data_IF_274604655022
#
_entry.id   IF_274604655022
#
_cell.length_a   1.000
_cell.length_b   1.000
_cell.length_c   1.000
_cell.angle_alpha   90.00
_cell.angle_beta   90.00
_cell.angle_gamma   90.00
#
_symmetry.space_group_name_H-M   'P 1'
#
loop_
_entity.id
_entity.type
_entity.pdbx_description
1 polymer ?
#
# COMPACT_ATOMS: atom_id res chain seq x y z
N UNK A 1 -20.97 17.42 58.86
CA UNK A 1 -21.76 17.48 58.10
C UNK A 1 -20.39 17.78 56.86
N UNK A 2 -20.40 16.93 56.56
CA UNK A 2 -19.43 16.75 55.30
C UNK A 2 -19.62 17.16 54.26
N UNK A 3 -18.57 18.36 54.04
CA UNK A 3 -18.67 18.89 52.71
C UNK A 3 -17.78 17.83 51.90
N UNK A 4 -18.27 17.32 50.89
CA UNK A 4 -17.41 16.60 49.76
C UNK A 4 -17.62 17.76 48.75
N UNK A 5 -15.87 18.40 48.57
CA UNK A 5 -16.12 19.37 47.52
C UNK A 5 -15.47 18.13 46.11
N UNK A 6 -16.30 18.39 45.36
CA UNK A 6 -16.01 17.47 43.82
C UNK A 6 -15.28 18.48 43.24
N UNK A 7 -14.08 17.84 43.40
CA UNK A 7 -13.05 18.66 42.06
C UNK A 7 -12.97 18.46 41.05
N UNK A 8 -13.47 18.48 40.32
CA UNK A 8 -13.31 19.02 38.58
C UNK A 8 -12.00 18.83 38.36
N UNK A 9 -12.19 17.70 37.82
CA UNK A 9 -10.52 17.70 37.01
C UNK A 9 -10.58 19.10 35.86
N UNK A 10 -9.26 19.55 36.30
CA UNK A 10 -8.75 20.93 35.67
C UNK A 10 -8.29 20.11 34.12
N UNK A 11 -9.66 20.54 32.63
CA UNK A 11 -9.31 19.95 32.05
C UNK A 11 -8.25 21.40 31.04
N UNK A 12 -7.06 21.82 31.42
CA UNK A 12 -6.33 22.81 31.01
C UNK A 12 -5.05 22.45 30.59
N UNK A 13 -4.63 20.74 30.05
CA UNK A 13 -3.87 20.47 29.35
C UNK A 13 -3.36 21.17 27.64
N UNK A 14 -2.85 22.39 28.00
CA UNK A 14 -2.74 22.91 26.19
C UNK A 14 -1.95 21.54 25.36
N UNK A 15 -2.36 21.28 23.94
CA UNK A 15 -1.76 20.15 23.39
C UNK A 15 -0.30 20.75 23.16
N UNK A 16 0.33 19.25 23.60
CA UNK A 16 2.07 19.36 23.80
C UNK A 16 2.67 19.35 22.31
N UNK A 17 3.01 20.03 21.99
CA UNK A 17 3.97 19.81 20.88
C UNK A 17 4.11 18.63 20.05
N UNK A 18 4.50 17.62 21.32
CA UNK A 18 4.88 15.96 20.90
C UNK A 18 3.62 15.18 20.58
N UNK A 19 2.29 16.28 20.96
CA UNK A 19 1.32 15.08 20.23
C UNK A 19 0.67 15.56 18.92
N UNK A 20 0.81 16.86 19.23
CA UNK A 20 1.03 17.48 17.31
C UNK A 20 1.58 16.75 16.41
N UNK A 21 3.08 16.23 16.82
CA UNK A 21 4.13 15.69 15.95
C UNK A 21 3.84 14.19 15.76
N UNK A 22 3.27 13.66 16.56
CA UNK A 22 2.64 12.52 16.29
C UNK A 22 1.51 12.18 15.55
N UNK A 23 0.93 12.95 15.77
CA UNK A 23 -0.47 13.08 14.82
C UNK A 23 0.63 13.25 13.03
N UNK A 24 0.82 14.40 12.62
CA UNK A 24 1.93 14.36 11.73
C UNK A 24 2.18 13.47 11.17
N UNK A 25 3.07 12.84 11.58
CA UNK A 25 3.43 11.59 11.55
C UNK A 25 2.79 10.75 11.21
N UNK A 26 1.90 9.56 11.69
CA UNK A 26 0.57 9.12 11.74
C UNK A 26 -0.47 9.13 10.47
N UNK A 27 -0.35 10.66 9.90
CA UNK A 27 -0.54 11.27 8.83
C UNK A 27 0.43 10.76 7.22
N UNK A 28 1.62 11.55 7.91
CA UNK A 28 2.68 10.88 6.75
C UNK A 28 2.84 9.84 6.75
N UNK A 29 2.73 8.89 7.56
CA UNK A 29 2.90 7.17 7.33
C UNK A 29 1.47 7.01 6.04
N UNK A 30 0.15 7.19 6.82
CA UNK A 30 -0.61 7.25 6.12
C UNK A 30 -0.81 7.18 4.54
N UNK A 31 -0.45 8.79 4.14
CA UNK A 31 -0.14 8.77 2.72
C UNK A 31 1.06 7.87 2.01
N UNK A 32 1.98 7.90 3.28
CA UNK A 32 2.70 6.57 1.93
C UNK A 32 2.03 5.56 1.71
N UNK A 33 1.60 4.81 2.59
CA UNK A 33 0.80 3.68 2.93
C UNK A 33 -0.25 3.53 1.81
N UNK A 34 -1.30 4.55 1.92
CA UNK A 34 -2.50 5.12 1.32
C UNK A 34 -2.30 5.47 -0.18
N UNK A 35 -1.02 5.91 -0.88
CA UNK A 35 -1.55 6.40 -2.19
C UNK A 35 0.59 5.78 -2.38
N UNK A 36 1.89 6.43 -1.83
CA UNK A 36 2.64 6.09 -2.59
C UNK A 36 3.18 4.38 -3.30
N UNK A 37 2.42 3.23 -2.38
CA UNK A 37 2.43 2.18 -2.30
C UNK A 37 1.76 1.71 -3.62
N UNK A 38 0.52 2.23 -3.44
CA UNK A 38 -0.57 2.14 -4.30
C UNK A 38 -0.03 2.36 -5.74
N UNK A 39 0.66 3.22 -6.10
CA UNK A 39 1.26 3.68 -7.31
C UNK A 39 2.48 3.22 -7.80
N UNK A 40 3.26 2.75 -6.85
CA UNK A 40 4.27 1.63 -6.84
C UNK A 40 3.75 0.12 -7.47
N UNK A 41 2.25 -0.50 -6.80
CA UNK A 41 1.56 -1.83 -7.04
C UNK A 41 1.34 -1.05 -8.46
N UNK A 42 0.81 -0.13 -8.75
CA UNK A 42 0.33 -0.19 -10.19
C UNK A 42 1.01 0.25 -11.23
N UNK A 43 2.30 0.54 -10.65
CA UNK A 43 3.50 0.05 -12.14
C UNK A 43 3.83 -1.35 -12.16
N UNK A 44 4.18 -2.00 -10.76
CA UNK A 44 4.60 -3.36 -10.91
C UNK A 44 3.72 -4.49 -11.35
N UNK A 45 2.27 -3.97 -11.26
CA UNK A 45 1.17 -5.29 -11.77
C UNK A 45 0.84 -4.86 -13.10
N UNK A 46 1.00 -3.37 -13.91
CA UNK A 46 0.93 -3.18 -15.26
C UNK A 46 2.42 -4.00 -16.00
N UNK A 47 3.46 -4.44 -15.39
CA UNK A 47 4.31 -5.89 -15.68
C UNK A 47 3.61 -6.93 -15.91
N UNK A 48 3.10 -7.59 -14.92
CA UNK A 48 2.15 -8.47 -14.54
C UNK A 48 1.22 -8.91 -14.99
N UNK A 49 0.34 -7.73 -15.63
CA UNK A 49 -0.88 -7.85 -16.94
C UNK A 49 -0.19 -8.87 -18.24
N UNK A 50 1.32 -7.80 -18.14
CA UNK A 50 1.74 -8.31 -19.87
C UNK A 50 2.53 -9.65 -19.46
N UNK A 51 2.38 -10.64 -18.45
CA UNK A 51 3.65 -11.71 -18.20
C UNK A 51 4.77 -11.59 -18.10
N UNK A 52 5.17 -10.68 -17.97
CA UNK A 52 7.02 -10.11 -17.44
C UNK A 52 6.66 -9.74 -15.90
N UNK A 53 7.80 -10.02 -15.53
CA UNK A 53 8.31 -10.03 -14.23
C UNK A 53 7.53 -11.00 -12.85
N UNK A 54 6.87 -12.14 -13.81
CA UNK A 54 5.99 -12.87 -12.30
C UNK A 54 6.69 -12.70 -10.98
N UNK A 55 7.66 -13.53 -11.25
CA UNK A 55 8.36 -13.91 -9.59
C UNK A 55 8.16 -12.49 -8.79
N UNK A 56 8.73 -11.46 -9.49
CA UNK A 56 8.81 -9.92 -8.73
C UNK A 56 7.00 -9.57 -8.34
N UNK A 57 6.21 -9.94 -9.31
CA UNK A 57 4.57 -9.69 -9.17
C UNK A 57 4.27 -10.41 -8.20
N UNK A 58 4.69 -11.98 -7.79
CA UNK A 58 3.98 -12.65 -6.85
C UNK A 58 4.31 -12.01 -5.27
N UNK A 59 6.08 -11.48 -5.06
CA UNK A 59 6.36 -11.14 -4.00
C UNK A 59 5.38 -9.76 -4.00
N UNK A 60 5.73 -9.13 -4.50
CA UNK A 60 4.71 -7.76 -4.68
C UNK A 60 3.37 -7.64 -4.00
N UNK A 61 2.63 -8.72 -4.43
CA UNK A 61 1.14 -9.47 -4.21
C UNK A 61 1.45 -9.43 -2.15
N UNK A 62 2.40 -10.43 -1.70
CA UNK A 62 2.48 -10.34 -0.86
C UNK A 62 2.49 -9.34 0.33
N UNK A 63 3.32 -8.01 -0.61
CA UNK A 63 3.51 -6.89 0.58
C UNK A 63 2.56 -5.83 0.02
N UNK A 64 1.77 -5.95 -1.06
CA UNK A 64 -0.25 -5.21 -1.26
C UNK A 64 -0.82 -5.59 -0.35
N UNK A 65 -0.76 -6.95 0.27
CA UNK A 65 -1.64 -7.50 1.48
C UNK A 65 -1.39 -6.47 2.70
N UNK A 66 -0.16 -6.64 2.80
CA UNK A 66 0.90 -6.19 4.59
C UNK A 66 0.31 -4.65 4.36
N UNK A 67 0.83 -4.08 3.22
CA UNK A 67 0.23 -2.84 3.67
C UNK A 67 -1.50 -2.57 3.20
N UNK A 68 -2.67 -3.43 2.80
CA UNK A 68 -3.54 -2.75 3.01
C UNK A 68 -3.94 -3.23 4.35
N UNK A 69 -3.05 -3.66 5.87
CA UNK A 69 -3.67 -3.97 6.72
C UNK A 69 -2.70 -2.70 7.31
N UNK A 70 -1.48 -1.94 6.91
CA UNK A 70 -0.94 -1.25 7.57
C UNK A 70 -1.74 -0.07 7.48
N UNK A 71 -2.12 0.52 6.02
CA UNK A 71 -3.29 1.22 5.35
C UNK A 71 -4.36 1.24 6.37
N UNK A 72 -5.37 0.39 6.54
CA UNK A 72 -6.35 -0.11 7.82
C UNK A 72 -6.06 0.38 9.04
N UNK A 73 -5.05 0.32 9.16
CA UNK A 73 -4.41 0.50 11.03
C UNK A 73 -4.12 1.81 10.93
N UNK A 74 -3.51 2.63 10.17
CA UNK A 74 -3.19 4.27 10.38
C UNK A 74 -4.37 4.86 10.25
N UNK A 75 -5.03 4.86 9.13
CA UNK A 75 -6.66 5.05 8.98
C UNK A 75 -7.36 4.88 10.23
N UNK A 76 -7.86 3.92 11.26
CA UNK A 76 -8.28 4.02 12.09
C UNK A 76 -7.83 4.61 13.20
N UNK A 77 -6.16 4.49 13.21
CA UNK A 77 -5.47 5.72 14.71
C UNK A 77 -6.19 6.89 13.86
N UNK A 78 -6.30 7.17 13.01
CA UNK A 78 -6.91 8.68 12.70
C UNK A 78 -7.97 8.84 12.97
N UNK A 79 -8.78 8.43 12.55
CA UNK A 79 -9.80 8.27 12.92
C UNK A 79 -10.35 8.49 14.10
N UNK A 80 -9.82 7.45 15.09
CA UNK A 80 -10.15 7.86 16.84
C UNK A 80 -9.50 8.83 17.42
N UNK A 81 -8.66 9.33 16.96
CA UNK A 81 -8.58 10.68 17.39
C UNK A 81 -9.34 11.82 17.02
N UNK A 82 -9.70 11.92 15.47
CA UNK A 82 -10.63 12.88 14.99
C UNK A 82 -12.20 12.78 15.64
N UNK A 83 -12.72 11.48 16.28
CA UNK A 83 -13.75 11.17 16.57
C UNK A 83 -13.93 11.62 18.36
N UNK A 84 -12.62 12.11 18.58
CA UNK A 84 -12.66 11.96 19.87
C UNK A 84 -12.59 10.65 20.66
N UNK A 85 -12.62 9.46 20.14
CA UNK A 85 -12.69 7.69 20.79
C UNK A 85 -10.93 7.94 22.11
N UNK A 86 -10.19 8.62 21.10
CA UNK A 86 -9.04 8.54 22.46
C UNK A 86 -9.21 9.66 23.15
N UNK A 87 -10.30 10.51 23.44
CA UNK A 87 -10.06 11.83 24.63
C UNK A 87 -10.27 12.83 23.76
N UNK A 88 -10.75 13.69 24.51
CA UNK A 88 -10.72 15.29 23.67
C UNK A 88 -9.89 15.97 23.36
N UNK A 89 -8.66 15.87 24.23
CA UNK A 89 -7.02 16.11 23.79
C UNK A 89 -7.10 15.29 21.86
N UNK A 90 -7.13 14.56 22.27
CA UNK A 90 -6.60 14.29 21.01
C UNK A 90 -7.90 14.64 19.80
N UNK A 91 -8.92 14.43 19.91
CA UNK A 91 -10.27 15.40 18.96
C UNK A 91 -9.67 16.59 19.07
N UNK A 92 -9.08 17.57 19.71
CA UNK A 92 -8.51 19.17 18.75
C UNK A 92 -7.39 19.06 18.56
N UNK A 93 -6.78 18.50 18.74
CA UNK A 93 -5.23 18.18 18.14
C UNK A 93 -5.64 17.91 16.82
N UNK A 94 -6.53 16.59 16.55
CA UNK A 94 -7.24 16.19 15.01
C UNK A 94 -7.80 17.47 14.22
N UNK A 95 -8.56 18.47 14.77
CA UNK A 95 -8.98 19.09 14.40
C UNK A 95 -8.21 20.66 13.75
N UNK A 96 -7.00 20.45 14.97
CA UNK A 96 -6.02 21.68 14.61
C UNK A 96 -5.18 21.53 13.47
N UNK A 97 -4.88 20.04 13.50
CA UNK A 97 -3.87 19.37 11.80
C UNK A 97 -4.53 18.67 11.36
N UNK A 98 -5.86 19.34 10.94
CA UNK A 98 -6.75 19.23 9.53
C UNK A 98 -6.05 19.90 8.45
N UNK A 99 -5.57 21.20 8.68
CA UNK A 99 -4.62 21.64 7.08
C UNK A 99 -3.83 20.81 7.00
N UNK A 100 -3.16 20.20 8.11
CA UNK A 100 -1.74 19.69 7.72
C UNK A 100 -1.98 18.78 7.05
N UNK A 101 -3.18 17.77 7.50
CA UNK A 101 -3.91 16.33 6.34
C UNK A 101 -3.53 16.88 4.95
N UNK A 102 -5.19 17.85 4.43
CA UNK A 102 -4.98 18.38 3.47
C UNK A 102 -3.54 18.80 2.81
N UNK A 103 -2.78 19.61 3.26
CA UNK A 103 -1.40 19.74 2.37
C UNK A 103 -0.66 18.77 2.17
N UNK A 104 -0.47 17.80 3.38
CA UNK A 104 0.26 16.57 3.27
C UNK A 104 -0.23 15.45 1.83
N UNK A 105 -1.76 15.55 1.93
CA UNK A 105 -2.17 14.77 1.26
C UNK A 105 -2.23 15.78 -0.63
N UNK A 106 -1.90 16.59 -0.90
CA UNK A 106 -2.10 17.51 -1.66
C UNK A 106 -0.49 17.32 -2.26
N UNK A 107 0.43 17.90 -1.21
CA UNK A 107 2.24 17.53 -1.58
C UNK A 107 2.33 15.93 -2.53
N UNK A 108 1.92 14.97 -1.48
CA UNK A 108 1.69 13.81 -1.81
C UNK A 108 1.38 13.20 -3.20
N UNK A 109 0.26 13.39 -3.59
CA UNK A 109 -0.22 13.90 -4.91
C UNK A 109 0.63 14.26 -6.23
N UNK A 110 0.97 15.62 -5.92
CA UNK A 110 1.78 16.37 -6.72
C UNK A 110 3.23 15.34 -6.60
N UNK A 111 3.89 14.72 -5.94
CA UNK A 111 5.20 14.48 -5.66
C UNK A 111 5.16 13.07 -6.91
N UNK A 112 3.82 12.66 -6.38
CA UNK A 112 3.74 11.00 -7.07
C UNK A 112 3.07 11.33 -8.92
N UNK A 113 2.70 12.32 -8.93
CA UNK A 113 1.97 12.82 -10.32
C UNK A 113 3.70 12.93 -11.11
N UNK A 114 4.41 14.12 -10.41
CA UNK A 114 5.53 14.32 -11.01
C UNK A 114 6.49 12.88 -11.47
N UNK A 115 6.83 12.18 -10.47
CA UNK A 115 7.19 10.68 -10.45
C UNK A 115 6.45 10.19 -11.57
N UNK A 116 5.28 9.64 -12.06
CA UNK A 116 4.58 9.76 -13.05
C UNK A 116 5.22 10.03 -14.44
N UNK A 117 5.14 11.21 -14.40
CA UNK A 117 6.23 11.93 -15.70
C UNK A 117 7.36 11.49 -15.60
N UNK A 118 8.46 11.32 -14.67
CA UNK A 118 9.14 10.83 -14.94
C UNK A 118 9.62 9.30 -15.30
N UNK A 119 8.48 8.45 -14.42
CA UNK A 119 8.40 7.00 -15.07
C UNK A 119 8.41 7.02 -16.60
N UNK A 120 7.50 7.38 -17.07
CA UNK A 120 6.80 7.31 -18.49
C UNK A 120 7.74 8.32 -19.31
N UNK A 121 8.78 9.15 -19.09
CA UNK A 121 9.28 10.28 -19.97
C UNK A 121 10.20 9.39 -21.04
N UNK A 122 10.37 8.22 -21.52
CA UNK A 122 10.91 7.63 -22.03
C UNK A 122 9.74 7.07 -23.34
N UNK A 123 8.62 6.51 -22.46
CA UNK A 123 7.83 5.85 -22.79
C UNK A 123 6.56 5.30 -22.33
N UNK A 124 5.31 4.92 -22.13
CA UNK A 124 4.49 4.38 -21.99
C UNK A 124 4.22 3.09 -22.44
N UNK A 125 3.71 2.45 -21.36
CA UNK A 125 3.38 0.86 -21.70
C UNK A 125 2.18 0.89 -21.44
N UNK A 126 1.85 -0.54 -23.02
CA UNK A 126 -0.16 -0.89 -22.94
C UNK A 126 -0.91 -1.33 -21.50
N UNK A 127 -1.67 -0.41 -21.44
CA UNK A 127 -2.86 -0.54 -19.94
C UNK A 127 -1.79 0.47 -18.91
N UNK A 128 -0.89 0.98 -19.00
CA UNK A 128 -0.59 1.91 -18.25
C UNK A 128 0.83 3.34 -18.88
N UNK A 129 -0.26 5.00 -18.64
CA UNK A 129 0.70 5.74 -18.64
C UNK A 129 0.86 6.89 -18.31
N UNK A 130 1.12 8.32 -18.51
CA UNK A 130 1.44 8.95 -17.21
C UNK A 130 0.29 9.81 -16.44
N UNK A 131 -0.50 9.82 -18.02
CA UNK A 131 -1.93 10.23 -17.30
C UNK A 131 -3.18 9.28 -16.69
N UNK A 132 -2.83 8.46 -16.97
CA UNK A 132 -3.91 7.11 -16.25
C UNK A 132 -3.07 6.93 -14.71
N UNK A 133 -2.03 7.26 -14.93
CA UNK A 133 -1.30 7.16 -13.84
C UNK A 133 -1.47 8.32 -12.50
N UNK A 134 -1.50 9.52 -13.07
CA UNK A 134 -1.85 10.44 -12.61
C UNK A 134 -3.56 10.92 -12.15
N UNK A 135 -4.21 9.89 -12.97
CA UNK A 135 -5.80 9.87 -12.40
C UNK A 135 -5.68 8.76 -11.35
N UNK A 136 -5.27 7.94 -11.84
CA UNK A 136 -4.86 7.15 -10.10
C UNK A 136 -4.42 7.65 -8.78
N UNK A 137 -3.84 8.28 -8.86
CA UNK A 137 -2.93 8.98 -7.73
C UNK A 137 -3.96 9.94 -7.17
N UNK A 138 -4.65 10.75 -7.96
CA UNK A 138 -5.72 11.42 -7.58
C UNK A 138 -6.72 10.62 -7.28
N UNK A 139 -7.40 9.63 -7.75
CA UNK A 139 -8.73 8.49 -6.96
C UNK A 139 -7.92 7.90 -5.74
N UNK A 140 -6.77 7.52 -5.49
CA UNK A 140 -6.20 7.22 -4.32
C UNK A 140 -6.11 8.30 -3.63
N UNK A 141 -5.64 9.42 -3.87
CA UNK A 141 -5.95 10.62 -2.55
C UNK A 141 -7.13 10.36 -2.42
N UNK A 142 -8.36 10.74 -3.19
CA UNK A 142 -9.40 11.08 -2.90
C UNK A 142 -10.64 9.89 -1.73
N UNK A 143 -9.45 8.84 -2.47
CA UNK A 143 -10.09 7.71 -1.09
C UNK A 143 -9.61 7.51 0.05
N UNK A 144 -8.45 7.86 0.68
CA UNK A 144 -7.54 8.11 1.41
C UNK A 144 -8.61 9.28 2.49
N UNK A 145 -8.74 10.60 1.63
CA UNK A 145 -8.86 11.17 2.32
C UNK A 145 -10.56 10.94 2.61
N UNK A 146 -11.54 10.47 2.00
CA UNK A 146 -12.98 9.86 2.86
C UNK A 146 -12.72 8.83 4.05
N UNK A 147 -11.83 7.85 3.88
CA UNK A 147 -11.69 7.23 4.89
C UNK A 147 -10.93 7.85 5.88
N UNK A 148 -10.59 8.58 6.16
CA UNK A 148 -10.33 9.60 7.23
C UNK A 148 -11.61 10.34 7.41
N UNK A 149 -12.67 10.70 6.68
CA UNK A 149 -13.51 11.65 7.15
C UNK A 149 -13.73 12.97 6.52
N UNK A 150 -12.63 13.28 5.48
CA UNK A 150 -12.16 14.51 5.08
C UNK A 150 -13.15 14.44 3.07
N UNK A 151 -13.31 16.02 2.88
CA UNK A 151 -13.71 16.00 1.53
C UNK A 151 -12.41 15.24 0.42
N UNK A 152 -12.57 15.29 -0.53
CA UNK A 152 -11.80 14.99 -1.41
C UNK A 152 -11.05 15.90 -2.14
N UNK A 153 -9.94 16.11 -2.68
CA UNK A 153 -8.97 17.12 -3.03
C UNK A 153 -9.85 16.93 -4.55
N UNK A 154 -9.73 16.12 -5.29
CA UNK A 154 -10.04 16.26 -6.19
C UNK A 154 -11.36 15.49 -6.82
N UNK A 155 -12.50 16.81 -6.55
CA UNK A 155 -14.23 16.06 -7.18
C UNK A 155 -14.28 15.37 -8.25
N UNK A 156 -13.32 15.82 -9.28
CA UNK A 156 -13.74 15.48 -11.03
C UNK A 156 -13.26 13.87 -10.75
N UNK A 157 -12.79 13.47 -10.03
CA UNK A 157 -12.38 11.88 -10.19
C UNK A 157 -13.45 11.21 -9.74
N UNK A 158 -14.10 9.95 -9.79
CA UNK A 158 -15.09 9.72 -9.20
C UNK A 158 -14.53 8.17 -8.98
N UNK A 159 -14.61 7.53 -10.58
CA UNK A 159 -14.21 6.60 -10.45
C UNK A 159 -12.53 5.71 -10.43
N UNK A 160 -12.38 4.65 -10.19
CA UNK A 160 -11.26 3.96 -10.44
C UNK A 160 -10.72 3.89 -11.90
N UNK A 161 -10.03 4.54 -12.22
CA UNK A 161 -9.39 4.25 -14.00
C UNK A 161 -8.22 2.73 -13.88
N UNK A 162 -7.86 2.18 -12.78
CA UNK A 162 -7.35 0.88 -13.06
C UNK A 162 -7.76 -0.39 -11.90
N UNK A 163 -9.04 -0.19 -12.38
CA UNK A 163 -9.90 -1.51 -12.35
C UNK A 163 -9.49 -2.48 -11.73
N UNK A 164 -8.80 -3.27 -12.69
CA UNK A 164 -7.69 -4.42 -13.35
C UNK A 164 -6.74 -5.09 -12.12
N UNK A 165 -6.16 -3.60 -11.15
CA UNK A 165 -5.63 -4.22 -10.00
C UNK A 165 -6.38 -4.50 -8.68
N UNK A 166 -7.47 -4.71 -8.57
CA UNK A 166 -8.69 -5.83 -7.94
C UNK A 166 -8.26 -7.23 -7.69
N UNK A 167 -7.55 -7.50 -9.08
CA UNK A 167 -7.18 -8.77 -9.24
C UNK A 167 -6.09 -9.22 -8.41
N UNK A 168 -5.03 -8.20 -8.79
CA UNK A 168 -3.68 -8.37 -7.88
C UNK A 168 -3.74 -8.29 -6.33
N UNK A 169 -4.63 -7.05 -5.96
CA UNK A 169 -4.99 -6.78 -4.54
C UNK A 169 -5.88 -7.74 -3.45
N UNK A 170 -7.30 -8.59 -4.11
CA UNK A 170 -8.05 -9.25 -3.77
C UNK A 170 -8.07 -10.63 -3.86
N UNK A 171 -6.84 -11.50 -4.37
CA UNK A 171 -6.80 -12.74 -4.75
C UNK A 171 -6.19 -13.60 -3.63
N UNK A 172 -6.67 -13.45 -2.49
CA UNK A 172 -6.40 -14.20 -1.18
C UNK A 172 -7.74 -15.03 -0.60
N UNK A 173 -8.63 -15.79 -2.09
CA UNK A 173 -9.64 -16.56 -1.21
C UNK A 173 -9.79 -17.42 -2.06
N UNK A 174 -8.82 -18.05 -2.81
CA UNK A 174 -8.12 -19.37 -3.19
C UNK A 174 -6.99 -20.05 -2.55
N UNK A 175 -6.98 -20.11 -1.23
CA UNK A 175 -6.37 -21.44 -0.62
C UNK A 175 -6.07 -22.48 -2.28
N UNK A 176 -4.86 -21.94 -2.93
CA UNK A 176 -4.83 -23.13 -4.13
C UNK A 176 -4.22 -24.38 -3.06
N UNK A 177 -4.99 -25.63 -3.29
CA UNK A 177 -4.27 -26.79 -3.01
C UNK A 177 -3.09 -26.87 -2.83
N UNK A 178 -1.90 -27.24 -2.34
CA UNK A 178 -0.77 -27.43 -2.41
C UNK A 178 -0.82 -28.46 -3.96
N UNK A 179 -1.81 -29.20 -4.34
CA UNK A 179 -1.43 -30.02 -5.45
C UNK A 179 -1.83 -28.91 -6.87
N UNK A 180 -2.51 -27.83 -6.67
CA UNK A 180 -2.71 -27.31 -7.57
C UNK A 180 -1.42 -26.08 -8.39
N UNK A 181 -0.97 -25.59 -7.03
CA UNK A 181 -0.09 -24.73 -7.50
C UNK A 181 1.08 -25.52 -8.74
N UNK A 182 1.14 -25.28 -9.57
CA UNK A 182 2.17 -25.15 -10.49
C UNK A 182 3.69 -25.04 -10.01
N UNK A 183 4.36 -25.77 -9.15
CA UNK A 183 5.60 -25.75 -8.65
C UNK A 183 6.27 -25.91 -9.64
N UNK A 184 6.82 -24.68 -10.25
CA UNK A 184 7.82 -24.02 -10.93
C UNK A 184 9.67 -24.63 -10.83
N UNK A 185 9.36 -25.52 -10.12
CA UNK A 185 10.10 -26.09 -9.71
C UNK A 185 10.71 -27.50 -8.91
N UNK A 186 10.51 -28.70 -9.73
CA UNK A 186 11.33 -29.91 -9.73
C UNK A 186 12.05 -30.36 -11.26
N UNK A 187 13.21 -30.20 -11.66
CA UNK A 187 13.54 -31.34 -11.95
C UNK A 187 14.89 -32.05 -11.25
N UNK A 188 13.62 -32.99 -10.65
CA UNK A 188 14.13 -34.03 -9.60
C UNK A 188 14.61 -35.46 -10.77
N UNK A 189 15.70 -35.84 -11.47
CA UNK A 189 15.66 -36.72 -12.18
C UNK A 189 16.44 -36.48 -13.84
N UNK A 190 17.03 -36.35 -13.86
CA UNK A 190 18.04 -35.66 -15.29
C UNK A 190 19.25 -36.11 -14.38
N UNK A 191 19.60 -37.63 -14.21
CA UNK A 191 20.43 -38.67 -14.52
C UNK A 191 20.13 -38.66 -16.02
N UNK A 192 21.07 -38.41 -17.01
CA UNK A 192 21.29 -38.89 -18.50
C UNK A 192 21.21 -40.70 -17.98
N UNK A 193 20.77 -41.65 -18.26
CA UNK A 193 20.81 -42.91 -18.13
C UNK A 193 21.30 -43.74 -19.38
N UNK A 194 21.81 -42.44 -20.11
CA UNK A 194 22.37 -42.70 -21.77
C UNK A 194 24.31 -43.15 -21.29
N UNK A 195 24.38 -44.49 -20.43
CA UNK A 195 25.20 -45.37 -20.23
C UNK A 195 25.76 -45.53 -21.51
N UNK A 196 26.80 -44.62 -22.47
CA UNK A 196 27.68 -45.25 -23.41
C UNK A 196 28.88 -46.44 -22.68
N UNK A 197 28.18 -47.49 -23.61
CA UNK A 197 28.90 -48.92 -23.10
C UNK A 197 29.90 -48.85 -23.54
N UNK A 198 30.62 -48.06 -24.55
CA UNK A 198 32.29 -47.48 -25.12
C UNK A 198 32.88 -46.73 -24.41
N UNK A 199 32.26 -46.20 -22.88
CA UNK A 199 33.52 -46.31 -21.70
C UNK A 199 33.57 -46.80 -20.68
N UNK A 200 33.27 -47.99 -21.00
CA UNK A 200 32.88 -49.08 -19.75
C UNK A 200 34.22 -50.26 -20.39
N UNK A 201 34.58 -50.36 -22.20
CA UNK A 201 35.61 -50.97 -22.46
C UNK A 201 37.08 -50.88 -21.40
N UNK A 202 37.36 -49.53 -21.21
CA UNK A 202 38.83 -49.58 -20.59
C UNK A 202 39.24 -49.90 -19.11
N UNK A 203 37.82 -50.39 -18.53
CA UNK A 203 38.31 -51.23 -17.00
C UNK A 203 37.85 -52.69 -17.03
N UNK A 204 37.72 -53.06 -18.44
CA UNK A 204 37.43 -55.12 -18.30
C UNK A 204 38.84 -55.44 -18.67
N UNK A 205 40.15 -54.88 -18.16
CA UNK A 205 41.42 -55.43 -18.31
C UNK A 205 41.99 -55.11 -17.18
N UNK A 206 41.48 -54.53 -15.81
CA UNK A 206 42.07 -54.62 -14.41
C UNK A 206 41.48 -55.93 -13.63
#
# INVERSE_FOLDING_TARGET
MNSNGSTSPNLTESPTLSSASCSRTLVSINALEAIRFYVSFACTFAFGERKLLEGNTKIMRFIARDEALHCEGTERMLRFMRTGREGLLWAQIAADEEPFIYQTMMDVAEQEMRWADYLFKDGSMIGLNADILKSYVKYRTNLAMRRLGLKPLYPEIKDDPLVWMNKWLLSDTLQIAPQEAEQSTYLVGQIDSAVDRAGLSQFADL
#
